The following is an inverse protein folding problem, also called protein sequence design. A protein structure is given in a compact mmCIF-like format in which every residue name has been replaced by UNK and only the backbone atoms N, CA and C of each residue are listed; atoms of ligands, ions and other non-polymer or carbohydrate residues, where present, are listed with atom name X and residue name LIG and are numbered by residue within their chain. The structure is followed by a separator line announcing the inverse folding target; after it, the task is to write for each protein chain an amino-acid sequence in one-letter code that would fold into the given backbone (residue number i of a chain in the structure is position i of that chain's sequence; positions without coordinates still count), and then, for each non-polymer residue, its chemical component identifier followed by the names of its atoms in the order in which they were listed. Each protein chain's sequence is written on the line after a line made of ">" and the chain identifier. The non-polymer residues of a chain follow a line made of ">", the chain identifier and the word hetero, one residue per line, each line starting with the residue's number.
data_IF_536370358573
#
_entry.id   IF_536370358573
#
_cell.length_a   1.000
_cell.length_b   1.000
_cell.length_c   1.000
_cell.angle_alpha   90.00
_cell.angle_beta   90.00
_cell.angle_gamma   90.00
#
_symmetry.space_group_name_H-M   'P 1'
#
loop_
_entity.id
_entity.type
_entity.pdbx_description
1 polymer ?
#
# COMPACT_ATOMS: atom_id res chain seq x y z
N UNK A 1 27.98 5.45 -28.25
CA UNK A 1 27.38 5.55 -26.99
C UNK A 1 26.38 5.29 -26.62
N UNK A 2 26.12 4.49 -25.60
CA UNK A 2 25.20 3.42 -25.44
C UNK A 2 23.79 4.22 -24.42
N UNK A 3 22.74 3.93 -25.19
CA UNK A 3 21.08 3.76 -24.68
C UNK A 3 20.96 4.78 -23.31
N UNK A 4 20.65 5.94 -23.81
CA UNK A 4 19.05 6.91 -22.84
C UNK A 4 18.46 6.30 -23.10
N UNK A 5 17.89 5.61 -23.96
CA UNK A 5 16.19 4.80 -24.30
C UNK A 5 16.47 3.67 -23.26
N UNK A 6 17.37 2.70 -22.94
CA UNK A 6 17.24 1.90 -22.08
C UNK A 6 16.76 2.05 -20.65
N UNK A 7 16.92 2.74 -19.95
CA UNK A 7 16.88 3.52 -18.69
C UNK A 7 15.43 3.90 -18.61
N UNK A 8 15.30 4.58 -19.71
CA UNK A 8 13.43 5.34 -19.74
C UNK A 8 12.77 4.31 -19.95
N UNK A 9 12.80 2.72 -20.50
CA UNK A 9 12.26 2.15 -21.09
C UNK A 9 11.94 0.99 -19.18
N UNK A 10 13.16 0.86 -19.00
CA UNK A 10 13.05 -0.08 -17.55
C UNK A 10 12.37 0.65 -16.84
N UNK A 11 11.91 2.26 -16.71
CA UNK A 11 11.73 2.74 -15.90
C UNK A 11 9.65 2.83 -16.09
N UNK A 12 9.95 2.96 -17.22
CA UNK A 12 8.17 3.00 -17.43
C UNK A 12 7.48 1.69 -17.28
N UNK A 13 8.37 0.28 -17.85
CA UNK A 13 7.32 -0.41 -17.38
C UNK A 13 7.82 -0.76 -15.81
N UNK A 14 8.59 -0.39 -15.12
CA UNK A 14 8.87 -0.73 -13.53
C UNK A 14 7.69 0.17 -13.11
N UNK A 15 7.09 1.37 -13.51
CA UNK A 15 6.00 2.41 -12.94
C UNK A 15 4.55 1.47 -13.70
N UNK A 16 4.70 0.99 -14.97
CA UNK A 16 3.52 0.04 -15.37
C UNK A 16 3.05 -1.01 -14.23
N UNK A 17 4.38 -1.85 -14.00
CA UNK A 17 4.11 -3.03 -13.01
C UNK A 17 3.41 -2.56 -11.96
N UNK A 18 4.28 -1.53 -11.21
CA UNK A 18 4.10 -1.08 -9.90
C UNK A 18 2.28 -0.50 -9.86
N UNK A 19 1.96 0.15 -11.45
CA UNK A 19 0.86 0.78 -11.62
C UNK A 19 -0.43 -1.17 -11.56
N UNK A 20 -0.10 -1.52 -12.19
CA UNK A 20 -0.73 -2.64 -12.10
C UNK A 20 -0.97 -3.67 -10.84
N UNK A 21 0.00 -3.38 -9.88
CA UNK A 21 -0.06 -4.31 -9.13
C UNK A 21 -1.01 -3.09 -7.91
N UNK A 22 -0.97 -2.23 -7.75
CA UNK A 22 -1.77 -0.77 -6.94
C UNK A 22 -3.69 -1.25 -7.74
N UNK A 23 -3.33 -1.32 -9.19
CA UNK A 23 -4.68 -1.18 -9.37
C UNK A 23 -5.27 -2.65 -8.80
N UNK A 24 -4.76 -4.04 -9.37
CA UNK A 24 -5.08 -5.09 -8.96
C UNK A 24 -5.62 -4.79 -7.47
N UNK A 25 -4.84 -4.44 -6.28
CA UNK A 25 -5.28 -4.05 -4.96
C UNK A 25 -6.24 -3.11 -4.69
N UNK A 26 -6.48 -2.23 -4.93
CA UNK A 26 -7.46 -1.46 -5.41
C UNK A 26 -8.64 -1.94 -5.80
N UNK A 27 -9.09 -2.77 -7.07
CA UNK A 27 -9.90 -3.81 -7.64
C UNK A 27 -10.26 -4.41 -6.38
N UNK A 28 -9.53 -4.74 -5.42
CA UNK A 28 -9.94 -6.14 -4.44
C UNK A 28 -10.52 -5.49 -3.55
N UNK A 29 -10.05 -4.48 -2.90
CA UNK A 29 -10.71 -3.40 -1.89
C UNK A 29 -12.25 -3.37 -2.20
N UNK A 30 -13.19 -2.99 -3.61
CA UNK A 30 -14.18 -3.03 -3.52
C UNK A 30 -14.91 -4.12 -4.05
N UNK A 31 -14.36 -5.57 -4.88
CA UNK A 31 -14.28 -6.58 -5.01
C UNK A 31 -14.93 -7.30 -3.73
N UNK A 32 -13.57 -7.42 -2.59
CA UNK A 32 -13.51 -8.70 -1.23
C UNK A 32 -12.72 -7.55 -0.12
N UNK A 33 -13.68 -7.17 0.69
CA UNK A 33 -13.74 -5.70 1.51
C UNK A 33 -13.31 -6.29 2.94
N UNK A 34 -13.29 -8.07 2.79
CA UNK A 34 -13.20 -8.95 4.17
C UNK A 34 -11.79 -9.50 4.02
N UNK A 35 -11.14 -9.27 2.94
CA UNK A 35 -9.56 -9.70 2.78
C UNK A 35 -8.97 -8.50 3.95
N UNK A 36 -9.37 -7.30 3.95
CA UNK A 36 -8.38 -6.07 4.42
C UNK A 36 -9.15 -5.86 5.82
N UNK A 37 -10.34 -6.59 6.57
CA UNK A 37 -10.38 -6.15 7.50
C UNK A 37 -9.46 -6.74 8.71
N UNK A 38 -8.81 -7.44 8.82
CA UNK A 38 -7.63 -8.28 9.42
C UNK A 38 -6.90 -6.76 8.92
N UNK A 39 -6.74 -6.60 8.38
CA UNK A 39 -4.86 -5.67 8.28
C UNK A 39 -5.53 -4.03 8.86
N UNK A 40 -6.67 -3.76 8.60
CA UNK A 40 -7.12 -2.23 9.72
C UNK A 40 -7.01 -2.60 10.91
N UNK A 41 -6.09 -1.70 11.65
CA UNK A 41 -6.41 -1.69 13.13
C UNK A 41 -7.77 -1.02 13.63
N UNK A 42 -7.93 -1.83 14.92
CA UNK A 42 -9.02 -1.32 15.23
C UNK A 42 -8.89 0.46 16.18
N UNK A 43 -7.82 0.17 16.35
CA UNK A 43 -7.36 1.74 16.92
C UNK A 43 -7.75 3.31 16.11
N UNK A 44 -7.49 2.05 14.55
CA UNK A 44 -8.19 3.40 14.20
C UNK A 44 -9.41 3.89 13.75
N UNK A 45 -10.36 2.54 14.43
CA UNK A 45 -11.71 2.68 13.34
C UNK A 45 -12.92 3.41 14.57
N UNK A 46 -13.48 4.06 14.19
CA UNK A 46 -14.80 4.54 14.97
C UNK A 46 -15.70 3.07 15.23
N UNK A 47 -15.85 3.17 16.78
CA UNK A 47 -16.47 1.65 16.87
C UNK A 47 -17.67 2.75 17.73
N UNK A 48 -18.71 2.58 17.23
CA UNK A 48 -20.48 3.64 17.72
C UNK A 48 -20.55 2.83 19.23
N UNK A 49 -20.11 1.68 19.77
CA UNK A 49 -20.22 1.29 20.97
C UNK A 49 -18.83 1.60 21.99
N UNK A 50 -17.84 2.21 21.54
CA UNK A 50 -16.53 2.31 22.48
C UNK A 50 -16.88 2.89 23.52
N UNK A 51 -16.53 2.54 25.20
CA UNK A 51 -16.86 3.06 26.60
C UNK A 51 -15.67 3.82 26.40
N UNK A 52 -14.65 4.22 25.57
CA UNK A 52 -13.63 5.36 26.09
C UNK A 52 -12.87 6.06 24.47
N UNK A 53 -12.77 7.44 24.54
CA UNK A 53 -12.62 8.17 23.47
C UNK A 53 -10.82 7.71 22.86
N UNK A 54 -10.78 7.09 21.43
CA UNK A 54 -9.74 6.92 20.89
C UNK A 54 -9.44 8.25 19.79
N UNK A 55 -8.38 8.86 20.19
CA UNK A 55 -8.05 10.06 19.51
C UNK A 55 -7.87 9.77 18.09
N UNK A 56 -7.62 8.65 17.49
CA UNK A 56 -7.37 8.34 15.94
C UNK A 56 -8.36 7.44 15.26
N UNK A 57 -9.83 7.33 16.11
CA UNK A 57 -11.15 6.88 15.49
C UNK A 57 -11.45 7.72 14.44
N UNK A 58 -11.20 7.96 13.58
CA UNK A 58 -11.78 8.68 12.39
C UNK A 58 -12.79 8.56 11.98
N UNK A 59 -12.65 7.06 11.21
CA UNK A 59 -13.63 6.27 9.79
C UNK A 59 -13.60 5.12 10.79
N UNK A 60 -15.44 4.43 10.26
CA UNK A 60 -15.02 2.95 10.30
C UNK A 60 -14.52 2.54 9.62
N UNK A 61 -14.54 0.41 9.97
CA UNK A 61 -13.44 -0.15 9.36
C UNK A 61 -13.09 -0.04 7.58
N UNK A 62 -14.69 -0.21 7.18
CA UNK A 62 -15.11 0.05 5.64
C UNK A 62 -15.00 1.25 5.20
N UNK A 63 -15.37 2.23 5.60
CA UNK A 63 -14.35 3.44 5.21
C UNK A 63 -12.87 3.46 4.90
N UNK A 64 -12.53 3.00 5.39
CA UNK A 64 -11.19 2.84 5.94
C UNK A 64 -10.40 1.90 4.67
N UNK A 65 -10.98 1.10 4.33
CA UNK A 65 -10.82 0.15 3.36
C UNK A 65 -11.38 0.89 2.14
N UNK A 66 -12.41 1.42 2.21
CA UNK A 66 -12.76 1.91 0.41
C UNK A 66 -11.84 3.27 0.82
N UNK A 67 -11.34 4.06 1.78
CA UNK A 67 -10.43 5.25 1.14
C UNK A 67 -9.18 4.73 0.66
N UNK A 68 -8.36 3.54 1.69
CA UNK A 68 -6.85 3.20 1.18
C UNK A 68 -7.29 2.75 -0.24
N UNK A 69 -8.72 1.75 -0.80
CA UNK A 69 -8.65 1.45 -2.57
C UNK A 69 -8.26 2.65 -3.40
N UNK A 70 -9.34 3.86 -2.66
CA UNK A 70 -9.34 4.75 -3.78
C UNK A 70 -7.79 5.61 -3.82
N UNK A 71 -6.85 5.61 -2.66
CA UNK A 71 -5.90 6.38 -2.41
C UNK A 71 -4.64 5.57 -3.42
N UNK A 72 -4.93 3.63 -3.79
CA UNK A 72 -4.09 2.79 -4.09
C UNK A 72 -4.42 3.50 -5.79
N UNK A 73 -5.70 3.48 -6.17
CA UNK A 73 -6.51 3.81 -7.62
C UNK A 73 -5.71 5.04 -8.21
N UNK A 74 -5.74 5.85 -7.58
CA UNK A 74 -5.15 7.88 -7.70
C UNK A 74 -3.69 6.81 -7.65
N UNK A 75 -2.84 6.27 -7.18
CA UNK A 75 -1.65 6.00 -7.04
C UNK A 75 -1.32 4.90 -8.78
N UNK A 76 -2.11 4.08 -8.41
CA UNK A 76 -2.26 3.04 -9.82
C UNK A 76 -2.38 4.22 -10.97
N UNK A 77 -2.96 5.38 -11.08
CA UNK A 77 -3.01 6.41 -12.55
C UNK A 77 -1.87 7.24 -12.41
N UNK A 78 -1.54 7.75 -10.66
CA UNK A 78 -0.59 9.03 -11.24
C UNK A 78 0.88 8.39 -11.47
N UNK A 79 1.10 7.27 -10.87
CA UNK A 79 2.30 6.77 -11.40
C UNK A 79 3.03 6.56 -12.73
N UNK A 80 1.81 6.34 -13.52
CA UNK A 80 1.83 6.37 -14.97
C UNK A 80 2.33 7.44 -16.03
N UNK A 81 1.20 9.07 -15.08
CA UNK A 81 1.79 10.12 -15.52
C UNK A 81 3.04 10.77 -14.84
N UNK A 82 4.18 11.06 -16.16
CA UNK A 82 5.66 11.41 -16.13
C UNK A 82 5.82 12.57 -15.03
N UNK A 83 4.26 13.63 -14.96
CA UNK A 83 4.70 15.13 -14.24
C UNK A 83 4.19 14.71 -13.02
N UNK A 84 3.32 13.67 -12.44
CA UNK A 84 3.21 13.20 -11.07
C UNK A 84 3.88 12.13 -10.61
N UNK A 85 4.51 11.49 -10.75
CA UNK A 85 5.32 10.46 -10.91
C UNK A 85 5.95 10.25 -9.65
N UNK A 86 6.98 11.57 -9.24
CA UNK A 86 7.65 12.01 -8.32
C UNK A 86 7.10 11.76 -6.79
N UNK A 87 5.86 12.36 -6.99
CA UNK A 87 4.87 12.69 -5.83
C UNK A 87 4.15 11.75 -5.89
N UNK A 88 3.60 10.94 -6.64
CA UNK A 88 2.94 9.60 -6.73
C UNK A 88 3.79 8.52 -5.81
N UNK A 89 5.04 8.67 -6.42
CA UNK A 89 5.74 7.33 -5.74
C UNK A 89 6.39 7.53 -4.66
N UNK A 90 6.21 8.91 -4.01
CA UNK A 90 6.40 9.48 -2.95
C UNK A 90 5.36 8.87 -1.61
N UNK A 91 4.07 9.31 -2.10
CA UNK A 91 2.52 9.26 -1.47
C UNK A 91 2.50 7.59 -1.52
N UNK A 92 2.83 6.76 -2.66
CA UNK A 92 2.42 5.29 -2.48
C UNK A 92 3.85 4.60 -1.15
N UNK A 93 4.58 5.42 -1.28
CA UNK A 93 6.25 4.53 -0.43
C UNK A 93 5.48 5.53 0.91
N UNK A 94 4.94 6.91 1.48
CA UNK A 94 4.15 7.10 2.74
C UNK A 94 2.73 5.92 3.12
N UNK A 95 1.84 5.65 2.12
CA UNK A 95 1.21 4.69 2.44
C UNK A 95 1.31 3.29 2.91
N UNK A 96 2.40 2.80 2.02
CA UNK A 96 3.17 1.08 2.11
C UNK A 96 3.49 1.47 3.24
N UNK A 97 4.39 2.46 3.79
CA UNK A 97 4.63 2.36 5.44
C UNK A 97 3.99 2.60 6.77
N UNK A 98 2.92 3.43 6.62
CA UNK A 98 1.72 3.49 6.80
C UNK A 98 0.78 1.94 7.48
N UNK A 99 0.92 1.30 6.54
CA UNK A 99 0.54 0.02 6.17
C UNK A 99 1.09 -1.02 6.94
N UNK A 100 2.21 -1.04 7.45
CA UNK A 100 2.96 -1.86 8.56
C UNK A 100 2.60 -1.63 9.48
N UNK A 101 1.83 -0.60 9.95
CA UNK A 101 1.29 -0.77 11.35
C UNK A 101 0.19 -1.54 11.17
N UNK A 102 -0.85 -1.28 10.59
CA UNK A 102 -1.67 -2.49 9.92
C UNK A 102 -0.88 -4.15 10.17
N UNK A 103 -0.43 -4.07 9.22
CA UNK A 103 0.22 -5.80 9.35
C UNK A 103 0.93 -6.07 10.65
N UNK A 104 1.56 -5.17 10.59
CA UNK A 104 2.14 -5.48 12.97
C UNK A 104 1.12 -6.18 13.56
N UNK A 105 -0.15 -4.91 13.62
CA UNK A 105 -1.41 -5.52 14.25
C UNK A 105 -2.11 -6.54 14.17
N UNK A 106 -2.17 -6.96 12.81
CA UNK A 106 -2.64 -8.09 12.28
C UNK A 106 -1.72 -9.30 12.70
N UNK A 107 -0.59 -9.38 12.40
CA UNK A 107 0.18 -10.22 13.03
C UNK A 107 0.51 -10.74 14.61
N UNK A 108 0.48 -9.58 15.70
CA UNK A 108 -0.20 -9.49 16.73
C UNK A 108 -1.43 -10.60 16.88
N UNK A 109 -2.31 -10.11 16.50
CA UNK A 109 -3.59 -10.98 16.26
C UNK A 109 -3.54 -12.41 15.90
N UNK A 110 -2.79 -12.30 14.83
CA UNK A 110 -2.60 -14.03 14.48
C UNK A 110 -1.91 -14.74 15.63
N UNK A 111 -1.04 -14.31 16.23
CA UNK A 111 -0.48 -14.98 17.55
C UNK A 111 -0.71 -14.98 18.60
N UNK A 112 -1.90 -14.09 18.61
CA UNK A 112 -2.98 -14.11 20.02
C UNK A 112 -3.33 -15.54 20.06
N UNK A 113 -5.10 -15.55 21.13
CA UNK A 113 -5.45 -16.65 21.46
C UNK A 113 -6.34 -17.00 20.54
N UNK A 114 -6.82 -15.99 19.61
CA UNK A 114 -8.21 -16.24 18.60
C UNK A 114 -7.77 -16.36 17.34
N UNK A 115 -6.26 -16.50 16.81
CA UNK A 115 -5.32 -16.56 15.55
C UNK A 115 -5.69 -17.76 15.31
N UNK A 116 -5.68 -17.88 13.99
CA UNK A 116 -5.70 -19.23 13.41
C UNK A 116 -4.00 -19.36 12.57
N UNK A 117 -4.03 -20.80 12.50
CA UNK A 117 -2.32 -21.20 11.82
C UNK A 117 -2.45 -20.18 10.07
N UNK A 118 -3.62 -20.38 9.58
CA UNK A 118 -3.74 -20.00 8.07
C UNK A 118 -3.27 -17.95 8.77
N UNK A 119 -3.76 -17.66 9.27
CA UNK A 119 -3.30 -16.27 9.68
C UNK A 119 -2.34 -16.12 9.67
N UNK A 120 -1.82 -16.62 10.78
CA UNK A 120 0.18 -16.69 11.02
C UNK A 120 0.92 -16.77 10.11
N UNK A 121 0.35 -17.83 8.87
CA UNK A 121 1.27 -18.11 7.49
C UNK A 121 1.02 -16.82 6.88
N UNK A 122 -0.12 -16.13 6.53
CA UNK A 122 -0.26 -15.18 5.56
C UNK A 122 0.56 -13.98 6.35
N UNK A 123 0.43 -13.52 7.65
CA UNK A 123 0.56 -12.07 8.12
C UNK A 123 2.10 -12.34 8.51
N UNK A 124 2.71 -13.80 8.59
CA UNK A 124 4.42 -13.60 8.55
C UNK A 124 4.81 -13.08 7.24
N UNK A 125 4.34 -13.73 6.29
CA UNK A 125 4.66 -13.65 4.59
C UNK A 125 4.48 -12.67 4.60
N UNK A 126 3.84 -11.40 4.61
CA UNK A 126 3.27 -10.37 4.12
C UNK A 126 4.26 -8.98 5.14
N UNK A 127 4.44 -9.24 6.38
CA UNK A 127 4.95 -8.16 7.04
C UNK A 127 6.50 -8.02 5.89
N UNK A 128 7.56 -8.83 6.14
CA UNK A 128 8.59 -8.84 4.72
C UNK A 128 8.41 -8.25 3.50
N UNK A 129 7.01 -8.75 3.11
CA UNK A 129 7.23 -8.44 1.55
C UNK A 129 6.86 -6.89 1.59
N UNK A 130 6.61 -6.25 2.79
CA UNK A 130 6.08 -4.73 2.73
C UNK A 130 7.95 -4.22 2.25
N UNK A 131 8.44 -4.33 2.66
CA UNK A 131 10.33 -3.67 2.48
C UNK A 131 10.32 -3.82 1.17
N UNK A 132 10.52 -4.52 0.31
CA UNK A 132 10.43 -4.39 -1.39
C UNK A 132 9.61 -3.65 -1.80
N UNK A 133 8.23 -3.35 -1.70
CA UNK A 133 7.40 -2.41 -1.88
C UNK A 133 7.50 -1.59 -1.86
N UNK A 134 7.84 -1.18 -0.41
CA UNK A 134 8.29 0.40 -0.10
C UNK A 134 9.54 0.53 -1.19
N UNK A 135 10.51 0.29 -1.12
CA UNK A 135 11.81 0.47 -1.62
C UNK A 135 11.74 0.45 -3.08
N UNK A 136 10.05 -0.34 -3.64
CA UNK A 136 10.62 0.11 -5.48
C UNK A 136 9.52 1.08 -5.68
N UNK A 137 8.56 1.14 -4.33
CA UNK A 137 7.85 2.59 -4.52
C UNK A 137 8.82 3.65 -4.77
N UNK A 138 9.75 3.80 -3.90
CA UNK A 138 11.22 5.10 -3.68
C UNK A 138 11.70 5.33 -4.99
N UNK A 139 11.93 4.02 -5.31
CA UNK A 139 12.94 3.86 -6.67
C UNK A 139 12.52 4.60 -7.72
N UNK A 140 10.80 5.17 -7.39
CA UNK A 140 10.34 5.54 -9.55
C UNK A 140 10.30 7.07 -9.02
N UNK A 141 10.63 7.09 -7.87
CA UNK A 141 11.01 9.04 -7.64
C UNK A 141 11.87 9.45 -8.61
N UNK A 142 12.91 8.95 -8.54
CA UNK A 142 14.01 9.37 -9.62
C UNK A 142 13.43 9.58 -11.13
N UNK A 143 14.29 10.48 -11.78
CA UNK A 143 14.01 10.42 -13.13
C UNK A 143 14.33 9.37 -13.84
N UNK A 144 14.53 9.04 -15.15
CA UNK A 144 14.87 7.58 -16.01
C UNK A 144 16.94 8.69 -15.50
N UNK A 145 17.59 7.79 -15.63
CA UNK A 145 19.19 7.92 -16.13
C UNK A 145 19.02 8.59 -17.64
N UNK A 146 19.58 9.82 -17.50
CA UNK A 146 19.44 9.97 -18.48
C UNK A 146 18.40 11.51 -19.47
N UNK A 147 18.09 12.26 -17.93
CA UNK A 147 16.71 13.86 -18.47
C UNK A 147 17.44 14.58 -17.88
N UNK A 148 18.91 15.00 -17.66
CA UNK A 148 19.44 15.52 -16.99
C UNK A 148 19.82 16.16 -18.89
N UNK A 149 19.27 17.96 -18.52
CA UNK A 149 20.10 18.71 -19.60
C UNK A 149 21.49 19.00 -18.99
#
# INVERSE_FOLDING_TARGET
>A
MPFPRSGRAVQRLSAAAMSALLLASAVKHFRDPGFYRQVVPGYLCRDDGAAAPRPFALLSREEWIAVSGLLELAAAVGILVPGTRKATATGTTMMFAAFLAGHVDALRRAYGPQGTRAQRKVHTVRLPLQAPLIAWAWSLRKPAVGAGL
#
